data_IF_290031220584
#
_entry.id   IF_290031220584
#
_cell.length_a   1.000
_cell.length_b   1.000
_cell.length_c   1.000
_cell.angle_alpha   90.00
_cell.angle_beta   90.00
_cell.angle_gamma   90.00
#
_symmetry.space_group_name_H-M   'P 1'
#
loop_
_entity.id
_entity.type
_entity.pdbx_description
1 polymer ?
#
# COMPACT_ATOMS: atom_id res chain seq x y z
N UNK A 1 -12.06 3.18 -33.84
CA UNK A 1 -10.93 4.14 -33.34
C UNK A 1 -10.33 2.86 -31.97
N UNK A 2 -9.78 2.40 -31.85
CA UNK A 2 -9.14 1.61 -30.93
C UNK A 2 -8.58 2.19 -29.05
N UNK A 3 -8.74 2.21 -28.84
CA UNK A 3 -7.58 2.52 -27.52
C UNK A 3 -6.99 1.43 -26.52
N UNK A 4 -5.66 1.58 -27.05
CA UNK A 4 -4.59 1.03 -26.64
C UNK A 4 -4.16 0.99 -25.29
N UNK A 5 -4.81 0.15 -24.40
CA UNK A 5 -4.20 -0.04 -22.97
C UNK A 5 -3.15 -0.13 -23.37
N UNK A 6 -2.12 0.55 -22.54
CA UNK A 6 -1.04 0.39 -22.13
C UNK A 6 -0.48 -0.21 -20.92
N UNK A 7 -0.53 -1.74 -20.92
CA UNK A 7 0.22 -2.24 -19.57
C UNK A 7 1.30 -1.90 -20.18
N UNK A 8 1.95 -1.44 -19.01
CA UNK A 8 3.94 -1.11 -18.96
C UNK A 8 4.22 -2.56 -18.40
N UNK A 9 4.77 -3.14 -19.83
CA UNK A 9 5.66 -4.38 -19.80
C UNK A 9 6.26 -4.11 -18.19
N UNK A 10 6.33 -4.97 -17.42
CA UNK A 10 7.54 -4.96 -16.28
C UNK A 10 8.27 -6.04 -17.51
N UNK A 11 9.43 -5.18 -17.35
CA UNK A 11 10.50 -6.05 -17.68
C UNK A 11 11.07 -7.34 -17.56
N UNK A 12 10.87 -8.28 -18.29
CA UNK A 12 11.36 -9.45 -17.91
C UNK A 12 13.09 -9.57 -18.30
N UNK A 13 13.59 -9.65 -16.90
CA UNK A 13 15.09 -10.27 -16.54
C UNK A 13 14.30 -12.10 -16.38
N UNK A 14 14.68 -12.77 -17.17
CA UNK A 14 14.97 -14.50 -16.59
C UNK A 14 16.15 -14.37 -16.10
N UNK A 15 16.80 -14.43 -15.13
CA UNK A 15 17.67 -15.81 -14.90
C UNK A 15 16.95 -16.38 -13.59
N UNK A 16 16.99 -17.86 -14.18
CA UNK A 16 16.98 -18.74 -13.48
C UNK A 16 17.69 -19.07 -11.82
N UNK A 17 17.31 -18.70 -10.83
CA UNK A 17 17.62 -19.69 -9.88
C UNK A 17 16.75 -19.98 -8.66
N UNK A 18 16.38 -21.55 -8.06
CA UNK A 18 15.72 -21.80 -7.33
C UNK A 18 16.22 -21.47 -5.83
N UNK A 19 15.77 -20.35 -5.04
CA UNK A 19 16.30 -20.18 -3.59
C UNK A 19 15.16 -20.47 -3.37
N UNK A 20 15.08 -21.42 -1.90
CA UNK A 20 14.49 -21.59 -0.81
C UNK A 20 14.96 -20.80 -0.07
N UNK A 21 13.52 -20.30 0.15
CA UNK A 21 13.34 -19.08 1.73
C UNK A 21 13.74 -19.74 2.55
N UNK A 22 14.62 -20.24 3.17
CA UNK A 22 14.42 -20.89 4.45
C UNK A 22 14.22 -19.97 5.56
N UNK A 23 12.74 -19.43 5.89
CA UNK A 23 12.66 -18.46 7.14
C UNK A 23 13.62 -18.86 8.12
N UNK A 24 14.87 -17.97 8.41
CA UNK A 24 15.94 -18.26 9.52
C UNK A 24 15.46 -16.86 10.39
N UNK A 25 14.82 -17.57 11.69
CA UNK A 25 14.86 -16.80 12.57
C UNK A 25 16.33 -16.22 13.38
N UNK A 26 16.86 -15.08 12.58
CA UNK A 26 18.53 -14.67 13.02
C UNK A 26 17.99 -13.94 14.22
N UNK A 27 18.01 -14.25 15.52
CA UNK A 27 18.65 -13.38 16.89
C UNK A 27 19.94 -12.53 16.19
N UNK A 28 19.95 -11.45 15.76
CA UNK A 28 21.26 -10.74 15.66
C UNK A 28 21.18 -9.70 16.26
N UNK A 29 21.80 -9.29 17.69
CA UNK A 29 21.91 -7.90 17.86
C UNK A 29 22.29 -6.79 17.01
N UNK A 30 21.50 -5.67 16.89
CA UNK A 30 21.46 -4.28 15.80
C UNK A 30 22.65 -3.66 16.07
N UNK A 31 23.50 -3.31 15.29
CA UNK A 31 23.73 -2.18 14.81
C UNK A 31 23.44 -0.50 15.28
N UNK A 32 23.27 0.05 15.52
CA UNK A 32 22.98 1.80 16.11
C UNK A 32 22.55 2.19 14.90
N UNK A 33 21.55 3.05 14.66
CA UNK A 33 21.75 3.51 13.10
C UNK A 33 22.62 4.81 13.60
N UNK A 34 23.15 5.24 12.10
CA UNK A 34 23.90 6.21 11.74
C UNK A 34 22.94 7.14 10.88
N UNK A 35 23.83 8.54 11.52
CA UNK A 35 22.68 9.95 11.02
C UNK A 35 22.07 9.82 9.62
N UNK A 36 21.14 10.14 9.35
CA UNK A 36 20.26 11.35 9.16
C UNK A 36 20.24 11.54 7.38
N UNK A 37 20.04 10.97 6.67
CA UNK A 37 19.18 11.76 5.53
C UNK A 37 17.50 12.10 5.66
N UNK A 38 17.29 13.61 5.49
CA UNK A 38 16.13 13.58 6.29
C UNK A 38 14.93 13.05 4.88
N UNK A 39 14.44 12.22 5.34
CA UNK A 39 13.35 11.45 4.10
C UNK A 39 11.99 12.46 4.84
N UNK A 40 10.91 12.92 3.84
CA UNK A 40 9.55 13.48 4.54
C UNK A 40 8.98 12.86 5.50
N UNK A 41 8.89 12.82 6.80
CA UNK A 41 8.39 12.01 7.51
C UNK A 41 6.78 11.95 7.40
N UNK A 42 6.08 10.71 7.02
CA UNK A 42 4.74 10.64 7.25
C UNK A 42 4.24 11.33 8.71
N UNK A 43 2.99 12.14 8.76
CA UNK A 43 2.57 12.29 9.79
C UNK A 43 2.02 11.61 10.76
N UNK A 44 2.42 11.74 12.10
CA UNK A 44 2.19 10.64 12.76
C UNK A 44 0.99 10.90 13.54
N UNK A 45 -0.27 10.50 12.82
CA UNK A 45 -1.57 10.63 13.41
C UNK A 45 -1.96 9.93 14.64
N UNK A 46 -1.98 10.56 15.42
CA UNK A 46 -2.91 10.27 17.03
C UNK A 46 -3.94 9.98 16.30
N UNK A 47 -4.88 8.58 16.38
CA UNK A 47 -6.66 8.72 16.22
C UNK A 47 -7.23 8.55 17.28
N UNK A 48 -7.48 9.41 18.05
CA UNK A 48 -8.58 9.88 18.97
C UNK A 48 -9.73 8.68 18.61
N UNK A 49 -9.72 7.87 19.72
CA UNK A 49 -10.84 7.56 19.36
C UNK A 49 -12.15 8.04 20.07
N UNK A 50 -13.36 7.91 19.21
CA UNK A 50 -14.19 8.43 19.31
C UNK A 50 -14.69 9.41 18.10
N UNK A 51 -14.87 9.39 16.51
CA UNK A 51 -15.53 10.21 16.20
C UNK A 51 -17.12 9.53 15.89
N UNK A 52 -17.96 10.35 15.94
CA UNK A 52 -19.34 9.70 15.84
C UNK A 52 -19.18 9.43 14.26
N UNK A 53 -20.65 8.92 13.99
CA UNK A 53 -20.80 8.40 12.80
C UNK A 53 -20.66 9.34 11.72
N UNK A 54 -21.24 10.61 12.13
CA UNK A 54 -21.33 11.58 10.98
C UNK A 54 -19.39 12.10 10.69
N UNK A 55 -18.85 11.63 11.52
CA UNK A 55 -17.03 11.85 11.23
C UNK A 55 -16.48 10.69 10.05
N UNK A 56 -17.14 9.50 10.50
CA UNK A 56 -16.93 8.11 9.53
C UNK A 56 -17.35 8.86 8.11
N UNK A 57 -18.46 8.92 8.38
CA UNK A 57 -18.99 9.55 6.80
C UNK A 57 -18.42 10.46 5.68
N UNK A 58 -17.53 11.35 6.35
CA UNK A 58 -17.07 12.56 6.25
C UNK A 58 -15.72 12.19 5.86
N UNK A 59 -15.19 11.12 6.44
CA UNK A 59 -13.85 10.45 5.64
C UNK A 59 -14.42 9.65 4.75
N UNK A 60 -15.27 8.90 4.85
CA UNK A 60 -15.41 8.05 3.68
C UNK A 60 -15.61 8.54 2.35
N UNK A 61 -16.26 9.91 2.25
CA UNK A 61 -16.75 11.20 1.45
C UNK A 61 -15.38 11.50 0.47
N UNK A 62 -14.75 11.61 2.00
CA UNK A 62 -13.00 12.47 1.59
C UNK A 62 -12.31 11.04 0.72
N UNK A 63 -12.47 9.96 1.09
CA UNK A 63 -11.71 9.01 0.29
C UNK A 63 -12.44 8.67 -0.64
N UNK A 64 -13.50 8.91 -0.90
CA UNK A 64 -13.92 8.63 -2.14
C UNK A 64 -13.72 9.53 -3.66
N UNK A 65 -13.24 10.97 -2.67
CA UNK A 65 -12.88 11.73 -3.96
C UNK A 65 -11.10 11.57 -3.87
N UNK A 66 -10.49 11.14 -3.00
CA UNK A 66 -9.71 10.55 -3.00
C UNK A 66 -9.14 9.68 -4.10
N UNK A 67 -9.81 8.33 -3.75
CA UNK A 67 -9.92 7.20 -5.02
C UNK A 67 -10.30 7.98 -6.63
N UNK A 68 -11.29 8.79 -6.27
CA UNK A 68 -11.76 9.93 -7.94
C UNK A 68 -10.55 10.29 -9.10
N UNK A 69 -9.92 11.19 -8.24
CA UNK A 69 -9.13 12.07 -8.20
C UNK A 69 -7.56 10.89 -9.10
N UNK A 70 -7.73 9.58 -8.34
CA UNK A 70 -6.70 8.66 -8.92
C UNK A 70 -6.94 7.70 -9.91
N UNK A 71 -7.93 8.51 -10.42
CA UNK A 71 -9.11 7.38 -11.63
C UNK A 71 -9.53 5.86 -10.83
N UNK A 72 -9.52 5.73 -9.58
CA UNK A 72 -10.34 4.39 -9.41
C UNK A 72 -11.77 4.28 -10.01
N UNK A 73 -11.65 3.35 -10.59
CA UNK A 73 -13.16 2.86 -10.74
C UNK A 73 -14.44 3.25 -10.24
N UNK A 74 -15.30 3.38 -11.13
CA UNK A 74 -16.50 4.29 -10.19
C UNK A 74 -17.24 3.15 -9.02
N UNK A 75 -17.52 2.15 -9.87
CA UNK A 75 -18.06 0.84 -9.64
C UNK A 75 -17.79 -0.35 -8.34
N UNK A 76 -16.68 0.11 -7.60
CA UNK A 76 -16.26 -0.21 -6.25
C UNK A 76 -15.66 0.92 -5.75
N UNK A 77 -15.83 2.12 -6.02
CA UNK A 77 -14.84 3.45 -5.44
C UNK A 77 -15.87 3.54 -4.18
N UNK A 78 -17.09 3.34 -3.60
CA UNK A 78 -17.26 3.96 -2.45
C UNK A 78 -16.99 2.20 -1.29
N UNK A 79 -17.68 0.94 -2.18
CA UNK A 79 -16.92 0.24 -1.33
C UNK A 79 -15.66 -0.41 -0.80
N UNK A 80 -14.53 0.44 -1.79
CA UNK A 80 -13.12 0.91 -1.42
C UNK A 80 -12.99 1.74 -0.24
N UNK A 81 -13.48 2.99 -0.40
CA UNK A 81 -13.45 3.95 0.60
C UNK A 81 -13.75 3.37 1.71
N UNK A 82 -14.84 2.71 2.35
CA UNK A 82 -15.78 2.20 3.25
C UNK A 82 -13.99 1.15 3.68
N UNK A 83 -13.87 0.26 2.99
CA UNK A 83 -13.11 -0.71 3.36
C UNK A 83 -11.64 -0.11 3.95
N UNK A 84 -11.10 0.67 3.15
CA UNK A 84 -10.03 1.28 3.46
C UNK A 84 -10.11 2.41 4.69
N UNK A 85 -11.18 3.15 5.01
CA UNK A 85 -11.63 3.65 6.15
C UNK A 85 -11.68 2.80 7.42
N UNK A 86 -12.45 1.81 7.30
CA UNK A 86 -12.68 1.11 8.38
C UNK A 86 -11.40 -0.11 8.65
N UNK A 87 -10.33 -0.67 7.31
CA UNK A 87 -9.43 -1.28 7.91
C UNK A 87 -8.05 -0.16 8.74
N UNK A 88 -8.17 0.78 8.36
CA UNK A 88 -6.98 1.61 8.48
C UNK A 88 -7.03 2.02 10.25
N UNK A 89 -8.48 2.62 10.27
CA UNK A 89 -8.66 2.54 12.16
C UNK A 89 -8.79 1.29 12.51
N UNK A 90 -9.14 -0.23 12.19
CA UNK A 90 -8.73 -1.10 13.06
C UNK A 90 -7.46 -1.68 13.05
N UNK A 91 -6.37 -1.49 12.60
CA UNK A 91 -5.46 -1.37 12.37
C UNK A 91 -4.04 -0.32 12.65
N UNK A 92 -4.69 0.85 12.89
CA UNK A 92 -4.01 1.93 14.03
C UNK A 92 -3.29 2.74 12.51
N UNK A 93 -3.74 2.58 11.33
CA UNK A 93 -2.95 3.06 9.85
C UNK A 93 -3.54 4.32 9.53
N UNK A 94 -2.77 5.26 8.89
CA UNK A 94 -3.26 6.44 8.22
C UNK A 94 -4.04 5.53 6.63
N UNK A 95 -5.85 6.31 6.70
CA UNK A 95 -6.16 5.90 5.48
C UNK A 95 -5.79 6.30 4.29
N UNK A 96 -5.04 7.36 4.57
CA UNK A 96 -4.36 7.92 2.93
C UNK A 96 -3.42 7.29 2.80
N UNK A 97 -2.78 6.62 3.23
CA UNK A 97 -1.24 6.09 3.78
C UNK A 97 -1.86 4.47 3.04
N UNK A 98 -2.67 3.84 3.21
CA UNK A 98 -3.50 2.53 2.93
C UNK A 98 -4.30 2.76 1.62
N UNK A 99 -4.52 3.65 0.93
CA UNK A 99 -5.03 4.23 -0.05
C UNK A 99 -3.88 4.69 -0.73
N UNK A 100 -2.97 5.02 -0.53
CA UNK A 100 -2.05 5.06 -1.70
C UNK A 100 -1.15 3.75 -2.29
N UNK A 101 -1.24 2.57 -0.99
CA UNK A 101 -0.70 1.61 -1.64
C UNK A 101 -1.39 0.86 -2.48
N UNK A 102 -3.04 1.03 -2.10
CA UNK A 102 -4.17 0.20 -2.94
C UNK A 102 -4.29 0.65 -4.50
N UNK A 103 -3.86 1.98 -4.20
CA UNK A 103 -3.77 2.44 -5.60
C UNK A 103 -2.43 2.60 -6.52
N UNK A 104 -1.38 2.79 -5.98
CA UNK A 104 0.15 1.82 -6.64
C UNK A 104 0.14 0.11 -6.93
N UNK A 105 -0.46 -0.01 -5.80
CA UNK A 105 -0.57 -2.07 -6.73
C UNK A 105 -1.11 -2.42 -6.99
N UNK A 106 -2.76 -2.01 -7.35
CA UNK A 106 -3.59 -2.51 -8.33
C UNK A 106 -4.87 -1.46 -8.87
N UNK A 107 -4.98 -0.05 -8.51
CA UNK A 107 -5.87 0.95 -8.91
C UNK A 107 -6.86 0.83 -8.10
N UNK A 108 -7.34 -0.19 -7.19
CA UNK A 108 -7.87 -1.07 -6.71
C UNK A 108 -8.88 -1.50 -7.62
N UNK A 109 -8.40 -2.65 -8.50
CA UNK A 109 -8.64 -3.71 -9.17
C UNK A 109 -9.01 -4.74 -8.38
N UNK A 110 -10.18 -5.36 -7.92
CA UNK A 110 -10.03 -6.98 -6.96
C UNK A 110 -9.75 -7.78 -7.72
N UNK A 111 -9.66 -7.95 -8.97
CA UNK A 111 -8.94 -8.93 -10.09
C UNK A 111 -7.98 -9.12 -10.41
N UNK A 112 -7.29 -8.38 -9.74
CA UNK A 112 -5.39 -7.95 -10.23
C UNK A 112 -4.97 -9.25 -9.94
N UNK A 113 -4.03 -9.75 -10.64
CA UNK A 113 -3.02 -10.90 -10.37
C UNK A 113 -2.20 -10.43 -11.00
N UNK A 114 -0.40 -11.01 -10.28
CA UNK A 114 0.78 -10.42 -10.91
C UNK A 114 0.99 -11.26 -11.46
N UNK A 115 2.28 -11.51 -12.55
CA UNK A 115 3.33 -12.29 -12.88
C UNK A 115 3.70 -12.94 -11.76
N UNK A 116 4.27 -12.49 -10.77
CA UNK A 116 4.28 -13.28 -9.38
C UNK A 116 3.35 -13.81 -8.49
N UNK A 117 2.29 -14.37 -8.71
CA UNK A 117 1.35 -14.42 -8.07
C UNK A 117 1.00 -13.48 -6.66
N UNK A 118 1.23 -12.73 -6.81
CA UNK A 118 0.03 -11.34 -6.13
C UNK A 118 -1.27 -10.98 -6.67
N UNK A 119 -2.11 -11.23 -5.65
CA UNK A 119 -3.34 -11.00 -5.70
C UNK A 119 -4.59 -9.67 -4.93
N UNK A 120 -5.13 -9.39 -6.04
CA UNK A 120 -5.98 -8.48 -5.63
C UNK A 120 -5.72 -7.51 -5.32
N UNK A 121 -6.58 -6.36 -4.31
CA UNK A 121 -6.39 -4.80 -4.56
C UNK A 121 -5.24 -4.73 -4.00
N UNK A 122 -4.55 -5.53 -2.57
CA UNK A 122 -3.75 -4.97 -2.18
C UNK A 122 -2.03 -5.67 -2.37
N UNK A 123 -2.21 -6.69 -3.56
CA UNK A 123 -1.60 -7.40 -4.01
C UNK A 123 -0.28 -8.61 -3.32
N UNK A 124 -1.70 -8.78 -2.37
CA UNK A 124 -0.97 -10.44 -1.95
C UNK A 124 -0.37 -12.03 -2.33
N UNK A 125 1.22 -11.42 -2.10
CA UNK A 125 1.68 -12.71 -2.74
C UNK A 125 1.48 -13.63 -1.92
N UNK A 126 0.81 -14.74 -2.97
CA UNK A 126 0.40 -16.05 -2.36
C UNK A 126 1.98 -17.00 -1.95
N UNK A 127 2.86 -16.65 -2.66
CA UNK A 127 4.17 -18.13 -2.12
C UNK A 127 4.10 -17.52 -0.58
N UNK A 128 4.08 -16.17 -0.26
CA UNK A 128 4.30 -15.66 0.59
C UNK A 128 3.32 -15.88 2.26
N UNK A 129 1.75 -15.43 1.53
CA UNK A 129 0.83 -15.09 2.55
C UNK A 129 -0.36 -16.04 2.34
N UNK A 130 -0.40 -16.99 1.02
CA UNK A 130 -1.39 -17.79 0.81
C UNK A 130 -1.67 -18.78 1.94
N UNK A 131 -0.74 -19.40 2.34
CA UNK A 131 -1.45 -20.50 3.29
C UNK A 131 -1.99 -19.65 4.25
N UNK A 132 -1.41 -18.30 4.93
CA UNK A 132 -2.04 -18.15 6.15
C UNK A 132 -3.59 -17.25 5.82
N UNK A 133 -4.06 -16.79 4.56
CA UNK A 133 -5.15 -16.57 3.91
C UNK A 133 -5.98 -17.68 3.99
N UNK A 134 -5.22 -19.04 3.50
CA UNK A 134 -6.41 -20.25 3.75
C UNK A 134 -6.58 -20.77 4.63
N UNK A 135 -6.10 -20.51 5.27
CA UNK A 135 -5.83 -21.12 7.16
C UNK A 135 -7.01 -20.10 7.92
N UNK A 136 -6.77 -18.79 7.79
CA UNK A 136 -7.86 -17.82 8.08
C UNK A 136 -8.99 -18.04 7.74
N UNK A 137 -9.22 -18.67 6.59
CA UNK A 137 -10.62 -18.59 5.79
C UNK A 137 -10.69 -17.22 5.27
N UNK A 138 -9.84 -16.21 4.45
CA UNK A 138 -9.70 -15.24 3.93
C UNK A 138 -10.06 -15.12 2.28
N UNK A 139 -11.08 -14.42 2.01
CA UNK A 139 -10.98 -14.43 0.29
C UNK A 139 -10.36 -13.29 -0.36
N UNK A 140 -8.92 -13.65 -0.94
CA UNK A 140 -8.29 -12.59 -1.23
C UNK A 140 -8.91 -11.98 -2.76
N UNK A 141 -10.33 -12.42 -2.94
CA UNK A 141 -10.30 -11.63 -4.20
C UNK A 141 -11.44 -10.51 -3.82
N UNK A 142 -12.25 -10.80 -2.52
CA UNK A 142 -13.16 -9.60 -1.65
C UNK A 142 -12.44 -8.50 -1.04
N UNK A 143 -12.88 -7.70 -1.89
CA UNK A 143 -12.71 -6.36 -1.64
C UNK A 143 -12.16 -6.22 -0.19
N UNK A 144 -12.69 -6.18 0.74
CA UNK A 144 -13.00 -6.00 2.55
C UNK A 144 -12.05 -7.31 2.90
N UNK A 145 -11.93 -8.29 2.98
CA UNK A 145 -11.03 -9.11 3.10
C UNK A 145 -9.15 -8.86 2.36
N UNK A 146 -9.67 -8.49 1.52
CA UNK A 146 -7.86 -8.59 0.88
C UNK A 146 -7.74 -7.01 1.69
N UNK A 147 -7.94 -5.92 1.75
CA UNK A 147 -8.24 -4.87 2.03
C UNK A 147 -7.23 -4.92 3.42
N UNK A 148 -8.15 -6.15 4.84
CA UNK A 148 -7.99 -5.97 5.91
C UNK A 148 -6.54 -6.78 6.11
N UNK A 149 -6.40 -7.83 5.16
CA UNK A 149 -5.39 -8.38 5.42
C UNK A 149 -4.09 -7.49 4.93
N UNK A 150 -3.95 -6.89 3.92
CA UNK A 150 -2.48 -6.12 3.47
C UNK A 150 -2.89 -5.18 4.60
N UNK A 151 -3.99 -4.55 5.62
CA UNK A 151 -3.03 -3.45 5.92
C UNK A 151 -2.76 -4.03 7.60
N UNK A 152 -3.31 -5.35 7.77
CA UNK A 152 -2.68 -5.86 8.79
C UNK A 152 -1.17 -6.48 8.54
N UNK A 153 -0.93 -6.94 7.77
CA UNK A 153 0.41 -7.05 7.23
C UNK A 153 1.15 -5.80 7.15
N UNK A 154 0.80 -4.65 6.43
CA UNK A 154 1.44 -3.56 6.44
C UNK A 154 2.11 -2.66 7.90
N UNK A 155 1.14 -3.15 8.90
CA UNK A 155 0.84 -2.83 10.39
C UNK A 155 2.08 -3.03 10.48
N UNK A 156 1.95 -4.50 11.15
CA UNK A 156 3.43 -5.36 11.32
C UNK A 156 4.92 -4.73 10.85
N UNK A 157 4.93 -4.86 9.16
CA UNK A 157 6.10 -4.08 9.00
C UNK A 157 6.33 -2.91 9.58
N UNK A 158 5.41 -2.00 9.54
CA UNK A 158 5.00 -0.61 9.85
C UNK A 158 5.69 -0.23 11.19
N UNK A 159 5.27 -1.34 12.43
CA UNK A 159 5.24 -1.38 13.96
C UNK A 159 6.65 -1.47 14.02
N UNK A 160 7.35 -2.49 13.09
CA UNK A 160 9.11 -3.32 13.39
C UNK A 160 10.21 -2.60 12.87
N UNK A 161 9.27 -1.86 11.71
CA UNK A 161 10.88 -0.65 10.94
C UNK A 161 10.65 0.05 10.81
N UNK A 162 9.39 0.78 11.37
CA UNK A 162 9.22 1.98 11.27
C UNK A 162 8.41 2.51 9.58
N UNK A 163 7.82 3.75 8.81
CA UNK A 163 6.86 3.64 8.04
C UNK A 163 7.38 3.30 6.41
N UNK A 164 8.89 4.22 6.33
CA UNK A 164 9.21 4.60 5.59
C UNK A 164 9.70 2.58 5.06
N UNK A 165 10.23 1.89 5.59
CA UNK A 165 11.07 1.15 5.62
C UNK A 165 9.70 -0.20 5.62
N UNK A 166 8.96 -0.20 6.65
CA UNK A 166 7.59 -0.86 6.41
C UNK A 166 6.95 -0.92 5.03
N UNK A 167 6.80 0.53 4.72
CA UNK A 167 6.22 0.01 3.00
C UNK A 167 7.46 -0.76 2.12
N UNK A 168 8.81 -0.53 2.05
CA UNK A 168 9.50 -0.89 1.39
C UNK A 168 9.65 -2.55 1.31
N UNK A 169 9.04 -3.40 2.56
CA UNK A 169 9.32 -4.10 2.92
C UNK A 169 8.05 -5.10 2.40
N UNK A 170 6.79 -4.49 2.62
CA UNK A 170 5.48 -4.48 2.11
C UNK A 170 5.57 -5.02 0.30
N UNK A 171 6.71 -4.18 -0.44
CA UNK A 171 7.03 -4.81 -1.55
C UNK A 171 7.95 -5.55 -1.60
N UNK A 172 8.41 -6.26 -0.24
CA UNK A 172 9.10 -7.65 -0.41
C UNK A 172 10.62 -7.06 -0.35
N UNK A 173 10.91 -5.92 0.26
CA UNK A 173 12.32 -5.41 0.38
C UNK A 173 13.13 -6.68 1.24
N UNK A 174 14.47 -6.66 0.67
CA UNK A 174 15.29 -7.63 1.71
C UNK A 174 16.97 -7.27 1.71
N UNK A 175 16.77 -6.47 2.82
CA UNK A 175 18.47 -5.67 2.95
C UNK A 175 19.57 -6.61 2.81
N UNK A 176 20.63 -6.26 1.85
CA UNK A 176 21.57 -6.21 1.30
C UNK A 176 21.97 -7.10 -0.09
N UNK A 177 20.35 -7.12 -0.50
CA UNK A 177 20.38 -7.36 -1.68
C UNK A 177 20.25 -5.60 -3.01
N UNK A 178 21.17 -5.56 -3.81
CA UNK A 178 21.21 -4.37 -4.24
C UNK A 178 20.07 -4.33 -5.35
N UNK A 179 19.36 -5.38 -6.26
CA UNK A 179 18.67 -5.06 -6.93
C UNK A 179 16.81 -4.61 -5.83
N UNK A 180 16.88 -4.94 -5.13
CA UNK A 180 16.04 -4.82 -4.53
C UNK A 180 15.98 -3.82 -3.55
N UNK A 181 17.18 -3.08 -2.91
CA UNK A 181 17.44 -1.81 -3.28
C UNK A 181 16.43 -0.98 -3.58
N UNK A 182 16.82 -0.47 -5.09
CA UNK A 182 16.50 0.35 -5.96
C UNK A 182 15.15 0.21 -6.22
N UNK A 183 14.71 -0.69 -6.40
CA UNK A 183 13.48 -1.68 -6.78
C UNK A 183 12.12 -1.11 -5.47
N UNK A 184 12.38 -1.02 -4.61
CA UNK A 184 12.32 -1.02 -2.88
C UNK A 184 11.62 0.34 -2.84
N UNK A 185 13.06 1.26 -3.49
CA UNK A 185 12.76 3.02 -3.02
C UNK A 185 12.16 3.36 -4.22
N UNK A 186 12.17 2.97 -5.57
CA UNK A 186 11.36 3.05 -6.53
C UNK A 186 9.65 3.11 -5.76
N UNK A 187 9.33 2.18 -5.81
CA UNK A 187 8.13 1.79 -5.17
C UNK A 187 7.50 2.63 -3.88
N UNK A 188 8.21 2.88 -2.93
CA UNK A 188 8.33 3.79 -1.87
C UNK A 188 7.89 5.37 -2.58
N UNK A 189 8.92 5.77 -3.19
CA UNK A 189 8.31 7.05 -4.02
C UNK A 189 6.63 6.87 -4.80
N UNK A 190 6.52 6.27 -5.39
CA UNK A 190 5.56 6.25 -6.13
C UNK A 190 4.53 6.31 -5.00
N UNK A 191 4.29 5.28 -3.74
CA UNK A 191 3.46 5.34 -3.04
C UNK A 191 3.47 6.92 -1.91
N UNK A 192 4.60 7.76 -1.78
CA UNK A 192 4.52 9.01 -1.58
C UNK A 192 4.12 10.60 -2.82
N UNK A 193 4.32 9.64 -4.17
CA UNK A 193 3.84 10.62 -4.63
C UNK A 193 2.22 10.75 -4.38
N UNK A 194 1.99 9.15 -4.39
CA UNK A 194 0.30 9.26 -4.37
C UNK A 194 -0.50 10.22 -3.33
N UNK A 195 0.67 9.93 -2.36
CA UNK A 195 0.41 10.00 -0.70
C UNK A 195 0.00 11.72 -0.63
N UNK A 196 0.93 12.41 -1.77
CA UNK A 196 1.51 13.95 -1.45
C UNK A 196 0.51 14.28 -2.57
N UNK A 197 -0.12 14.24 -3.08
CA UNK A 197 -0.65 14.57 -4.63
C UNK A 197 -1.77 16.01 -3.96
N UNK A 198 -2.55 15.74 -3.50
CA UNK A 198 -3.55 16.89 -2.60
C UNK A 198 -2.60 18.40 -2.46
N UNK A 199 -1.72 18.37 -1.85
CA UNK A 199 -0.86 19.42 -1.65
C UNK A 199 -0.85 20.84 -2.80
N UNK A 200 -0.88 19.63 -4.11
CA UNK A 200 -0.23 20.77 -5.28
C UNK A 200 -2.15 21.03 -6.35
N UNK A 201 -2.88 20.38 -5.88
CA UNK A 201 -4.21 21.08 -6.55
C UNK A 201 -4.53 22.35 -5.79
N UNK A 202 -4.63 22.15 -4.56
CA UNK A 202 -5.24 23.10 -3.61
C UNK A 202 -4.46 24.56 -3.89
N UNK A 203 -2.82 24.37 -3.92
CA UNK A 203 -1.94 25.67 -4.02
C UNK A 203 -2.44 26.04 -5.72
N UNK A 204 -2.53 25.25 -6.89
CA UNK A 204 -2.74 25.86 -8.06
C UNK A 204 -3.80 26.68 -8.11
N UNK A 205 -5.21 26.08 -7.65
CA UNK A 205 -6.42 26.63 -7.52
C UNK A 205 -6.51 28.14 -6.71
N UNK A 206 -5.37 28.00 -5.54
CA UNK A 206 -5.37 29.03 -4.76
C UNK A 206 -4.56 30.35 -5.36
N UNK A 207 -4.26 29.93 -6.47
CA UNK A 207 -3.07 31.09 -7.31
C UNK A 207 -3.72 31.46 -8.96
N UNK A 208 -4.72 30.33 -8.96
CA UNK A 208 -5.39 30.89 -10.02
C UNK A 208 -6.83 31.58 -10.00
N UNK A 209 -6.90 32.02 -8.21
CA UNK A 209 -8.01 32.80 -7.91
C UNK A 209 -7.99 34.38 -7.88
N UNK A 210 -6.93 34.50 -7.77
CA UNK A 210 -6.11 36.10 -7.49
C UNK A 210 -5.78 36.93 -9.11
#
# INVERSE_FOLDING_TARGET
MAHKFYCKRWIHHSSRLAGVAVVAVMLFGFPKPGASGSVPAFPRQEVAADLSGAAIEAEVNSMKTFLKLHQVSEINRTRLAESIVTSARKHGLNPRLLASIVIVESRGNPFAISGQDAVGIMQIHLPTWGLTADRENINLLKIEDNIDFGARILKDYVQRFGVSEGIRRYNGFIPGEPDWEKSSQEYLDRVQQVYSFKQQSTVLQASLSK
#
